data_IF_427648309428
#
_entry.id   IF_427648309428
#
_cell.length_a   1.000
_cell.length_b   1.000
_cell.length_c   1.000
_cell.angle_alpha   90.00
_cell.angle_beta   90.00
_cell.angle_gamma   90.00
#
_symmetry.space_group_name_H-M   'P 1'
#
loop_
_entity.id
_entity.type
_entity.pdbx_description
1 polymer ?
#
# COMPACT_ATOMS: atom_id res chain seq x y z
N UNK A 1 -19.48 0.80 -5.89
CA UNK A 1 -20.44 -0.16 -5.46
C UNK A 1 -20.18 -2.10 -5.46
N UNK A 2 -20.38 -2.98 -4.37
CA UNK A 2 -20.33 -3.89 -5.33
C UNK A 2 -21.11 -4.48 -6.43
N UNK A 3 -21.16 -5.38 -6.61
CA UNK A 3 -22.19 -6.43 -7.62
C UNK A 3 -23.99 -5.63 -7.14
N UNK A 4 -24.02 -6.18 -6.65
CA UNK A 4 -25.48 -6.01 -5.67
C UNK A 4 -25.81 -4.64 -5.60
N UNK A 5 -24.46 -3.54 -5.91
CA UNK A 5 -25.24 -1.87 -5.36
C UNK A 5 -24.68 -1.41 -4.39
N UNK A 6 -24.13 -2.22 -3.24
CA UNK A 6 -24.13 -1.81 -1.92
C UNK A 6 -22.45 -0.81 -2.00
N UNK A 7 -22.35 0.20 -1.12
CA UNK A 7 -20.94 1.04 -0.74
C UNK A 7 -20.01 0.43 -0.73
N UNK A 8 -19.12 0.14 -1.26
CA UNK A 8 -17.85 -0.62 -0.56
C UNK A 8 -17.36 -0.14 0.36
N UNK A 9 -16.24 -0.75 1.63
CA UNK A 9 -15.87 -0.63 3.00
C UNK A 9 -14.40 0.60 2.47
N UNK A 10 -14.28 0.14 1.05
CA UNK A 10 -12.75 1.65 0.98
C UNK A 10 -13.62 3.00 1.12
N UNK A 11 -14.85 3.32 1.13
CA UNK A 11 -15.02 4.93 1.18
C UNK A 11 -16.33 5.23 2.38
N UNK A 12 -15.64 5.78 3.25
CA UNK A 12 -16.74 6.37 4.18
C UNK A 12 -17.36 7.56 3.24
N UNK A 13 -18.75 7.54 2.97
CA UNK A 13 -19.71 8.87 2.93
C UNK A 13 -20.42 9.25 3.98
N UNK A 14 -20.42 10.28 3.70
CA UNK A 14 -20.75 11.26 4.47
C UNK A 14 -22.15 12.70 4.41
N UNK A 15 -23.12 12.78 4.83
CA UNK A 15 -23.98 13.91 4.28
C UNK A 15 -24.00 15.11 5.62
N UNK A 16 -23.86 16.05 5.23
CA UNK A 16 -23.90 17.22 6.02
C UNK A 16 -23.04 17.47 7.46
N UNK A 17 -22.46 16.67 7.55
CA UNK A 17 -21.83 16.29 8.43
C UNK A 17 -22.28 15.08 9.45
N UNK A 18 -23.12 14.46 9.11
CA UNK A 18 -23.56 13.21 9.50
C UNK A 18 -22.66 12.08 10.03
N UNK A 19 -23.33 11.10 10.66
CA UNK A 19 -22.33 9.73 10.10
C UNK A 19 -22.19 9.29 9.00
N UNK A 20 -21.38 7.97 8.91
CA UNK A 20 -21.16 6.88 7.81
C UNK A 20 -22.58 7.09 7.03
N UNK A 21 -23.14 6.83 5.90
CA UNK A 21 -24.56 6.54 5.65
C UNK A 21 -24.70 5.10 5.69
N UNK A 22 -23.35 3.91 5.89
CA UNK A 22 -24.05 2.35 6.24
C UNK A 22 -24.45 2.73 7.34
N UNK A 23 -24.37 3.52 8.30
CA UNK A 23 -24.55 3.40 9.97
C UNK A 23 -26.24 3.96 9.54
N UNK A 24 -26.44 4.31 8.81
CA UNK A 24 -28.15 4.71 8.56
C UNK A 24 -28.91 4.12 7.36
N UNK A 25 -29.48 4.69 6.43
CA UNK A 25 -29.96 4.32 5.14
C UNK A 25 -29.42 3.53 4.22
N UNK A 26 -27.70 4.16 4.31
CA UNK A 26 -27.05 3.24 3.29
C UNK A 26 -27.23 4.10 1.63
N UNK A 27 -27.35 3.50 0.47
CA UNK A 27 -27.44 4.35 -0.66
C UNK A 27 -28.52 4.58 -0.69
N UNK A 28 -30.04 4.52 0.27
CA UNK A 28 -31.00 5.28 -0.30
C UNK A 28 -31.30 6.35 0.92
N UNK A 29 -29.86 6.47 1.57
CA UNK A 29 -29.93 7.65 2.29
C UNK A 29 -30.54 9.29 1.52
N UNK A 30 -32.01 9.64 1.83
CA UNK A 30 -32.23 10.80 1.01
C UNK A 30 -31.28 12.27 1.33
N UNK A 31 -31.30 12.66 -0.28
CA UNK A 31 -30.57 14.20 -0.14
C UNK A 31 -31.73 15.08 -0.61
N UNK A 32 -31.46 16.25 -0.02
CA UNK A 32 -32.29 17.58 -0.55
C UNK A 32 -31.09 18.69 -1.22
N UNK A 33 -31.66 19.48 -1.52
CA UNK A 33 -30.97 20.68 -2.38
C UNK A 33 -30.36 21.45 -1.78
N UNK A 34 -29.29 21.73 -1.90
CA UNK A 34 -27.98 22.43 -0.77
C UNK A 34 -27.50 21.44 -0.34
N UNK A 35 -27.33 19.79 0.12
CA UNK A 35 -26.59 19.13 0.90
C UNK A 35 -25.64 19.06 0.28
N UNK A 36 -24.77 18.19 1.66
CA UNK A 36 -23.41 18.61 1.16
C UNK A 36 -22.79 17.05 1.62
N UNK A 37 -22.12 16.40 0.18
CA UNK A 37 -21.51 15.01 0.48
C UNK A 37 -19.93 15.13 0.46
N UNK A 38 -19.40 14.40 2.03
CA UNK A 38 -18.58 14.36 1.82
C UNK A 38 -17.65 12.73 1.80
N UNK A 39 -17.02 12.53 0.72
CA UNK A 39 -16.46 11.30 0.34
C UNK A 39 -14.79 11.16 0.85
N UNK A 40 -14.72 10.20 2.04
CA UNK A 40 -13.86 10.27 2.75
C UNK A 40 -12.79 8.84 2.35
N UNK A 41 -11.83 8.45 2.02
CA UNK A 41 -11.29 7.22 2.03
C UNK A 41 -10.93 6.98 3.19
N UNK A 42 -11.81 5.47 3.38
CA UNK A 42 -11.63 5.24 4.73
C UNK A 42 -10.34 4.81 5.26
N UNK A 43 -10.09 5.53 6.41
CA UNK A 43 -9.00 5.66 7.23
C UNK A 43 -8.13 4.07 7.83
N UNK A 44 -9.49 3.28 7.82
CA UNK A 44 -9.51 1.62 8.29
C UNK A 44 -9.01 0.50 6.88
N UNK A 45 -7.92 0.89 6.35
CA UNK A 45 -7.11 -0.32 5.22
C UNK A 45 -8.01 -0.27 3.74
N UNK A 46 -8.57 0.90 3.38
CA UNK A 46 -8.60 0.34 2.33
C UNK A 46 -7.89 1.29 1.26
N UNK A 47 -7.01 1.94 1.22
CA UNK A 47 -6.31 2.00 0.38
C UNK A 47 -4.76 1.59 0.47
N UNK A 48 -4.33 2.03 -0.94
CA UNK A 48 -2.23 0.90 -0.84
C UNK A 48 -1.75 1.68 0.07
N UNK A 49 -0.82 0.77 0.82
CA UNK A 49 -0.48 1.47 1.74
C UNK A 49 1.21 1.31 1.35
N UNK A 50 2.04 1.79 1.82
CA UNK A 50 3.70 2.45 1.38
C UNK A 50 4.39 1.99 2.39
N UNK A 51 5.67 1.13 1.86
CA UNK A 51 6.07 0.54 3.41
C UNK A 51 7.82 0.98 2.33
N UNK A 52 8.38 1.75 3.32
CA UNK A 52 9.98 2.29 2.80
C UNK A 52 10.91 0.94 3.66
N UNK A 53 11.50 0.00 2.79
CA UNK A 53 12.98 -0.54 3.13
C UNK A 53 14.00 -0.77 2.66
N UNK A 54 14.89 -1.05 3.24
CA UNK A 54 16.25 -1.41 2.54
C UNK A 54 16.36 -3.01 2.55
N UNK A 55 17.03 -3.67 1.19
CA UNK A 55 17.14 -4.86 0.97
C UNK A 55 18.97 -4.91 0.66
N UNK A 56 19.55 -5.74 1.55
CA UNK A 56 20.82 -5.99 1.40
C UNK A 56 21.00 -7.68 0.52
N UNK A 57 20.85 -7.12 -0.59
CA UNK A 57 21.04 -8.47 -1.82
C UNK A 57 22.66 -8.69 -1.63
N UNK A 58 22.57 -10.09 -1.12
CA UNK A 58 24.02 -11.37 -1.68
C UNK A 58 24.57 -10.97 -3.21
N UNK A 59 26.06 -11.08 -2.88
CA UNK A 59 26.85 -10.85 -3.93
C UNK A 59 26.54 -11.83 -5.43
N UNK A 60 26.44 -12.92 -4.64
CA UNK A 60 25.88 -13.57 -5.62
C UNK A 60 24.54 -13.76 -6.62
N UNK A 61 23.56 -13.05 -5.71
CA UNK A 61 22.08 -12.78 -6.12
C UNK A 61 21.76 -10.77 -6.87
N UNK A 62 22.93 -10.47 -6.93
CA UNK A 62 23.04 -9.36 -7.67
C UNK A 62 21.88 -9.01 -9.11
N UNK A 63 22.54 -10.19 -9.94
CA UNK A 63 22.09 -10.55 -10.76
C UNK A 63 20.70 -11.08 -11.19
N UNK A 64 20.14 -11.07 -10.29
CA UNK A 64 18.57 -11.51 -10.23
C UNK A 64 17.47 -10.43 -10.33
N UNK A 65 16.75 -10.68 -10.82
CA UNK A 65 15.57 -9.25 -11.08
C UNK A 65 14.44 -9.43 -9.94
N UNK A 66 15.02 -9.86 -8.62
CA UNK A 66 14.39 -10.03 -7.69
C UNK A 66 13.05 -8.34 -7.37
N UNK A 67 13.46 -7.98 -7.61
CA UNK A 67 12.30 -6.19 -7.44
C UNK A 67 11.43 -6.46 -8.85
N UNK A 68 11.77 -7.05 -9.62
CA UNK A 68 10.67 -6.67 -10.68
C UNK A 68 10.29 -8.37 -10.03
N UNK A 69 10.27 -8.90 -10.25
CA UNK A 69 9.69 -10.17 -10.15
C UNK A 69 8.42 -10.17 -8.41
N UNK A 70 9.01 -9.27 -7.88
CA UNK A 70 8.37 -8.81 -6.67
C UNK A 70 6.96 -8.13 -7.43
N UNK A 71 7.27 -7.46 -8.11
CA UNK A 71 5.85 -6.74 -9.06
C UNK A 71 5.23 -7.25 -10.11
N UNK A 72 5.47 -8.31 -10.78
CA UNK A 72 5.01 -9.14 -11.02
C UNK A 72 4.48 -10.56 -10.52
N UNK A 73 4.54 -10.71 -9.51
CA UNK A 73 3.91 -11.72 -8.42
C UNK A 73 3.26 -11.10 -7.79
N UNK A 74 3.08 -9.65 -7.08
CA UNK A 74 2.37 -9.31 -6.03
C UNK A 74 1.79 -7.98 -6.57
N UNK A 75 0.50 -7.66 -6.45
CA UNK A 75 0.09 -6.21 -6.98
C UNK A 75 0.27 -4.90 -6.15
N UNK A 76 1.70 -4.52 -6.51
CA UNK A 76 2.45 -3.87 -5.36
C UNK A 76 3.71 -3.01 -6.97
N UNK A 77 3.21 -1.50 -6.68
CA UNK A 77 4.32 -0.93 -7.10
C UNK A 77 5.73 -0.56 -6.58
N UNK A 78 6.76 -1.08 -7.37
CA UNK A 78 8.07 -1.01 -6.80
C UNK A 78 8.14 0.61 -7.11
N UNK A 79 9.46 1.61 -6.34
CA UNK A 79 9.80 2.49 -6.99
C UNK A 79 11.65 2.37 -5.46
N UNK A 80 12.75 2.42 -6.51
CA UNK A 80 13.85 2.69 -6.06
C UNK A 80 14.25 3.77 -5.99
N UNK A 81 14.50 4.36 -4.32
CA UNK A 81 15.32 5.63 -3.90
C UNK A 81 16.36 5.85 -4.58
N UNK A 82 17.47 4.62 -3.29
CA UNK A 82 18.69 4.35 -3.28
C UNK A 82 19.04 2.97 -4.24
N UNK A 83 19.89 2.99 -4.75
CA UNK A 83 20.69 1.32 -4.89
C UNK A 83 22.29 1.62 -5.31
N UNK A 84 22.92 1.36 -4.70
CA UNK A 84 24.26 0.57 -4.63
C UNK A 84 24.36 -0.61 -4.84
N UNK A 85 25.70 -1.28 -5.86
CA UNK A 85 26.09 -2.48 -6.44
C UNK A 85 27.49 -2.58 -5.59
N UNK A 86 27.88 -3.21 -5.15
CA UNK A 86 29.68 -3.74 -4.80
C UNK A 86 29.93 -5.11 -5.25
N UNK A 87 31.42 -5.44 -4.90
CA UNK A 87 31.71 -6.80 -4.98
C UNK A 87 31.18 -7.99 -4.13
N UNK A 88 30.54 -7.19 -2.85
CA UNK A 88 30.46 -7.48 -1.65
C UNK A 88 28.63 -7.96 -1.60
N UNK A 89 27.75 -6.94 -1.97
CA UNK A 89 26.67 -7.06 -1.55
C UNK A 89 26.25 -5.68 -2.39
N UNK A 90 24.47 -5.38 -2.95
CA UNK A 90 23.88 -4.64 -3.12
C UNK A 90 22.82 -4.13 -1.75
N UNK A 91 22.99 -2.97 -2.37
CA UNK A 91 21.96 -2.61 -1.04
C UNK A 91 21.18 -1.42 -1.76
N UNK A 92 19.87 -1.42 -1.26
CA UNK A 92 18.60 -0.69 -2.09
C UNK A 92 17.45 -0.73 -1.51
N UNK A 93 17.47 1.30 -1.40
CA UNK A 93 16.58 1.47 -0.41
C UNK A 93 15.08 1.40 -1.20
N UNK A 94 13.93 0.97 -1.22
CA UNK A 94 12.55 0.54 -2.09
C UNK A 94 11.54 1.10 -1.68
N UNK A 95 10.79 1.74 -2.35
CA UNK A 95 9.19 1.90 -1.65
C UNK A 95 8.60 1.27 -2.33
N UNK A 96 7.85 -0.16 -1.67
CA UNK A 96 6.41 -0.50 -2.36
C UNK A 96 5.28 -0.22 -1.85
N UNK A 97 4.88 0.13 -2.91
CA UNK A 97 2.94 0.81 -2.30
C UNK A 97 2.12 -0.36 -3.30
N UNK A 98 1.13 -0.35 -2.36
CA UNK A 98 -0.24 -1.43 -2.43
C UNK A 98 -1.04 -1.84 -1.51
N UNK A 99 -2.09 -2.62 -1.90
CA UNK A 99 -2.46 -3.74 -0.82
C UNK A 99 -2.08 -3.90 0.28
N UNK A 100 -2.13 -3.71 1.50
CA UNK A 100 -1.54 -4.09 2.58
C UNK A 100 -0.70 -5.66 2.53
N UNK A 101 -1.73 -6.25 2.31
CA UNK A 101 -1.59 -7.97 2.39
C UNK A 101 -0.54 -8.36 1.09
N UNK A 102 -0.50 -7.61 0.19
CA UNK A 102 0.61 -7.99 -1.17
C UNK A 102 1.59 -6.92 -0.66
N UNK A 103 2.06 -6.01 -0.40
CA UNK A 103 2.89 -5.57 0.32
C UNK A 103 3.49 -6.33 1.19
N UNK A 104 2.84 -7.01 2.09
CA UNK A 104 3.68 -7.66 3.30
C UNK A 104 4.25 -8.95 2.77
N UNK A 105 3.30 -9.68 1.71
CA UNK A 105 3.73 -10.91 0.43
C UNK A 105 4.99 -10.45 -0.06
N UNK A 106 5.17 -9.13 -1.12
CA UNK A 106 6.60 -8.50 -1.56
C UNK A 106 7.78 -8.94 -0.67
N UNK A 107 7.62 -8.21 0.98
CA UNK A 107 8.21 -8.59 2.19
C UNK A 107 8.75 -9.72 1.95
N UNK A 108 8.21 -10.39 2.45
CA UNK A 108 8.51 -12.39 2.55
C UNK A 108 8.74 -13.03 1.23
N UNK A 109 8.62 -12.29 -0.16
CA UNK A 109 9.16 -12.76 -0.96
C UNK A 109 10.81 -12.50 -0.66
N UNK A 110 11.04 -11.34 -0.59
CA UNK A 110 12.94 -10.97 -0.87
C UNK A 110 13.17 -11.43 0.35
N UNK A 111 12.77 -12.08 1.84
CA UNK A 111 13.58 -12.66 2.86
C UNK A 111 13.23 -14.28 2.45
N UNK A 112 12.06 -14.31 1.77
CA UNK A 112 12.44 -15.93 1.38
C UNK A 112 13.84 -16.33 0.22
N UNK A 113 14.28 -15.41 -0.31
CA UNK A 113 15.37 -15.63 -1.26
C UNK A 113 16.25 -15.21 -0.87
N UNK A 114 16.33 -14.87 0.77
CA UNK A 114 17.78 -14.70 0.98
C UNK A 114 18.16 -13.58 1.01
N UNK A 115 17.41 -12.40 1.12
CA UNK A 115 17.39 -10.56 1.06
C UNK A 115 17.20 -10.35 2.25
N UNK A 116 18.11 -9.44 2.97
CA UNK A 116 17.73 -9.04 4.19
C UNK A 116 16.82 -7.68 4.14
N UNK A 117 16.03 -8.15 4.72
CA UNK A 117 15.01 -6.51 5.20
C UNK A 117 14.89 -5.94 5.78
N UNK A 118 15.05 -4.42 6.07
CA UNK A 118 15.15 -3.59 7.19
C UNK A 118 14.15 -2.33 7.01
N UNK A 119 13.47 -2.31 7.86
CA UNK A 119 12.34 -0.73 7.46
C UNK A 119 13.28 0.12 7.69
N UNK A 120 12.56 1.47 7.14
CA UNK A 120 13.53 2.39 6.74
C UNK A 120 12.77 2.72 8.00
N UNK A 121 13.06 3.25 9.34
CA UNK A 121 12.99 4.10 10.08
C UNK A 121 12.38 5.53 9.30
N UNK A 122 11.59 6.58 9.53
CA UNK A 122 11.17 7.93 9.12
C UNK A 122 11.43 8.59 10.34
N UNK A 123 12.76 9.19 10.64
CA UNK A 123 13.25 10.02 11.42
C UNK A 123 12.08 11.36 11.45
N UNK A 124 11.09 11.10 12.13
CA UNK A 124 10.48 12.23 11.96
C UNK A 124 10.71 13.87 12.15
N UNK A 125 11.25 13.97 10.84
CA UNK A 125 11.61 15.40 11.04
C UNK A 125 10.11 16.71 10.49
N UNK A 126 9.83 17.00 11.83
CA UNK A 126 8.77 18.27 11.63
C UNK A 126 9.71 19.39 11.46
#
# INVERSE_FOLDING_TARGET
CDAEGSVRRHFNIHVNEGEDIRLGEGIDTPLTDGDTVTILSAIAGGGDVVKKIWLTVPADQVNRPLIWEAGQKFKVVTNVRQASVSKELGLVGLELSGPAEEVAKAIEFFVSQGVSVEPVELDVVE
#
